data_IF_496178006356
#
_entry.id   IF_496178006356
#
_cell.length_a   1.000
_cell.length_b   1.000
_cell.length_c   1.000
_cell.angle_alpha   90.00
_cell.angle_beta   90.00
_cell.angle_gamma   90.00
#
_symmetry.space_group_name_H-M   'P 1'
#
loop_
_entity.id
_entity.type
_entity.pdbx_description
1 polymer ?
#
# COMPACT_ATOMS: atom_id res chain seq x y z
N UNK A 1 -1.08 13.95 18.43
CA UNK A 1 -0.32 13.40 17.29
C UNK A 1 -0.51 12.76 16.07
N UNK A 2 -1.27 11.46 16.35
CA UNK A 2 -1.79 10.78 14.94
C UNK A 2 -2.81 11.20 14.14
N UNK A 3 -3.56 11.99 14.51
CA UNK A 3 -4.88 12.95 14.10
C UNK A 3 -3.68 13.93 13.06
N UNK A 4 -2.52 14.25 13.46
CA UNK A 4 -1.83 15.04 12.77
C UNK A 4 -0.75 14.15 11.82
N UNK A 5 -0.60 13.36 11.87
CA UNK A 5 -0.21 12.28 10.83
C UNK A 5 -1.78 12.00 9.36
N UNK A 6 -2.85 11.92 10.04
CA UNK A 6 -3.81 11.90 9.15
C UNK A 6 -3.87 12.98 8.13
N UNK A 7 -3.81 14.10 8.74
CA UNK A 7 -3.62 15.53 8.10
C UNK A 7 -2.50 15.43 7.08
N UNK A 8 -1.67 14.87 7.52
CA UNK A 8 -0.56 14.93 6.65
C UNK A 8 -0.29 13.98 5.39
N UNK A 9 -0.60 12.93 5.65
CA UNK A 9 -1.17 11.82 4.58
C UNK A 9 -2.21 12.17 3.82
N UNK A 10 -3.88 12.25 4.32
CA UNK A 10 -4.90 13.14 3.25
C UNK A 10 -4.24 14.05 2.31
N UNK A 11 -3.49 15.38 2.87
CA UNK A 11 -2.92 16.17 2.02
C UNK A 11 -1.92 16.22 1.33
N UNK A 12 -1.14 15.20 1.79
CA UNK A 12 0.51 15.45 1.51
C UNK A 12 1.63 16.59 1.53
N UNK A 13 1.17 16.19 3.08
CA UNK A 13 2.66 17.56 3.33
C UNK A 13 3.73 17.23 4.20
N UNK A 14 4.32 17.85 3.83
CA UNK A 14 5.87 18.30 4.15
C UNK A 14 5.57 18.19 6.13
N UNK A 15 6.59 17.79 6.77
CA UNK A 15 6.70 17.88 8.23
C UNK A 15 6.42 19.86 8.14
N UNK A 16 7.20 20.91 7.75
CA UNK A 16 7.36 21.74 7.51
C UNK A 16 5.82 22.57 7.24
N UNK A 17 5.17 21.97 6.06
CA UNK A 17 3.53 22.40 5.80
C UNK A 17 2.83 21.95 6.90
N UNK A 18 3.40 20.88 7.35
CA UNK A 18 2.06 20.69 8.38
C UNK A 18 2.13 21.33 9.44
N UNK A 19 2.96 21.82 9.89
CA UNK A 19 3.55 22.79 10.93
C UNK A 19 2.85 24.06 10.76
N UNK A 20 3.36 24.55 9.50
CA UNK A 20 3.10 25.70 9.18
C UNK A 20 1.01 25.67 8.94
N UNK A 21 0.80 24.96 8.66
CA UNK A 21 -0.88 24.94 8.66
C UNK A 21 -1.58 24.11 9.92
N UNK A 22 -0.91 23.93 11.03
CA UNK A 22 -1.32 23.70 12.48
C UNK A 22 -1.28 24.90 12.68
N UNK A 23 -0.35 25.84 12.61
CA UNK A 23 -0.47 27.52 12.78
C UNK A 23 -1.16 28.11 12.46
N UNK A 24 -1.57 28.43 11.02
CA UNK A 24 -2.75 28.96 10.44
C UNK A 24 -3.98 28.22 10.43
N UNK A 25 -4.26 26.84 10.01
CA UNK A 25 -5.75 27.07 9.76
C UNK A 25 -6.78 26.23 11.32
N UNK A 26 -7.49 27.22 12.22
CA UNK A 26 -8.35 26.65 13.47
C UNK A 26 -9.13 25.57 12.60
N UNK A 27 -9.53 25.14 11.69
CA UNK A 27 -10.11 23.46 11.82
C UNK A 27 -8.86 22.42 11.38
N UNK A 28 -7.65 22.35 11.10
CA UNK A 28 -7.48 21.78 11.62
C UNK A 28 -6.66 21.64 12.94
N UNK A 29 -6.60 22.69 13.84
CA UNK A 29 -6.08 23.02 15.49
C UNK A 29 -7.53 22.35 15.65
N UNK A 30 -8.59 22.61 15.07
CA UNK A 30 -9.87 21.55 16.16
C UNK A 30 -9.94 19.83 15.71
N UNK A 31 -9.46 19.98 14.86
CA UNK A 31 -8.99 18.41 14.14
C UNK A 31 -8.33 17.97 15.35
N UNK A 32 -7.25 17.99 15.34
CA UNK A 32 -5.95 17.41 15.93
C UNK A 32 -6.29 17.22 17.46
N UNK A 33 -7.17 18.21 17.85
CA UNK A 33 -7.93 18.88 19.00
C UNK A 33 -6.61 19.73 19.84
N UNK A 34 -6.26 20.83 19.29
CA UNK A 34 -4.94 21.64 19.43
C UNK A 34 -5.28 23.09 19.74
N UNK A 35 -6.90 22.95 19.69
CA UNK A 35 -7.68 24.74 19.96
C UNK A 35 -7.25 25.47 20.53
N UNK A 36 -6.97 24.68 21.87
CA UNK A 36 -7.05 25.26 23.57
C UNK A 36 -5.34 25.06 23.26
N UNK A 37 -4.77 24.50 23.09
CA UNK A 37 -3.14 23.92 23.20
C UNK A 37 -2.31 25.39 23.30
N UNK A 38 -1.58 25.71 24.47
CA UNK A 38 -0.48 26.79 24.01
C UNK A 38 0.39 26.43 23.36
N UNK A 39 1.44 25.20 22.89
CA UNK A 39 2.23 24.53 22.55
C UNK A 39 1.50 24.11 21.16
N UNK A 40 2.30 24.20 19.78
CA UNK A 40 1.69 23.10 18.48
C UNK A 40 3.29 22.79 17.87
N UNK A 41 2.85 21.58 18.09
CA UNK A 41 3.92 20.70 17.35
C UNK A 41 4.71 21.06 16.35
N UNK A 42 5.98 21.20 16.05
CA UNK A 42 6.86 21.77 14.85
C UNK A 42 7.21 20.63 14.06
N UNK A 43 7.67 20.76 13.16
CA UNK A 43 8.31 19.63 11.84
C UNK A 43 9.03 18.84 13.07
N UNK A 44 9.86 19.36 13.74
CA UNK A 44 10.92 18.25 14.46
C UNK A 44 9.96 17.07 15.33
N UNK A 45 8.70 17.86 16.12
CA UNK A 45 7.95 16.93 16.57
C UNK A 45 7.31 15.63 16.01
N UNK A 46 7.01 16.63 14.84
CA UNK A 46 6.14 15.61 14.20
C UNK A 46 7.03 14.47 13.66
N UNK A 47 7.94 14.67 12.77
CA UNK A 47 9.08 13.98 12.56
C UNK A 47 9.29 12.81 13.72
N UNK A 48 9.82 13.41 14.70
CA UNK A 48 10.37 12.30 15.72
C UNK A 48 9.20 11.43 16.14
N UNK A 49 8.23 11.69 16.51
CA UNK A 49 6.81 11.21 16.96
C UNK A 49 6.44 10.00 15.80
N UNK A 50 7.01 10.45 13.89
CA UNK A 50 6.61 9.14 13.36
C UNK A 50 8.26 8.23 13.13
N UNK A 51 8.99 8.46 13.32
CA UNK A 51 10.33 7.80 13.96
C UNK A 51 9.92 6.87 14.98
N UNK A 52 9.51 7.44 16.11
CA UNK A 52 9.20 6.69 16.97
C UNK A 52 8.37 5.58 17.24
N UNK A 53 7.08 5.75 16.68
CA UNK A 53 5.76 4.58 16.17
C UNK A 53 6.64 3.58 15.25
N UNK A 54 7.39 4.21 14.34
CA UNK A 54 7.84 3.43 12.98
C UNK A 54 6.92 2.53 12.27
N UNK A 55 7.03 1.34 11.77
CA UNK A 55 6.12 0.62 11.18
C UNK A 55 5.49 -0.32 11.54
N UNK A 56 5.79 -0.65 13.06
CA UNK A 56 4.85 -1.29 13.97
C UNK A 56 3.28 -0.30 14.43
N UNK A 57 3.90 1.01 14.83
CA UNK A 57 2.63 1.99 15.03
C UNK A 57 1.86 2.33 14.06
N UNK A 58 2.54 2.12 12.70
CA UNK A 58 1.86 2.04 11.52
C UNK A 58 0.84 1.05 11.49
N UNK A 59 1.40 -0.29 11.27
CA UNK A 59 0.33 -1.73 11.41
C UNK A 59 -0.36 -1.61 12.39
N UNK A 60 0.18 -0.92 13.67
CA UNK A 60 -1.39 -1.29 15.10
C UNK A 60 -2.31 0.26 14.48
N UNK A 61 -2.24 1.21 13.75
CA UNK A 61 -3.24 1.92 13.63
C UNK A 61 -3.89 2.01 12.34
N UNK A 62 -3.42 1.10 11.54
CA UNK A 62 -4.27 0.19 10.43
C UNK A 62 -5.09 -0.36 10.67
N UNK A 63 -4.58 -1.26 11.70
CA UNK A 63 -5.54 -2.74 12.26
C UNK A 63 -6.50 -1.95 13.73
N UNK A 64 -6.18 -1.05 14.00
CA UNK A 64 -7.11 0.37 14.86
C UNK A 64 -8.27 0.57 13.46
N UNK A 65 -8.08 1.00 12.43
CA UNK A 65 -8.89 1.46 11.42
C UNK A 65 -9.79 0.45 11.42
N UNK A 66 -9.41 -1.26 11.21
CA UNK A 66 -9.94 -1.98 11.09
C UNK A 66 -10.91 -2.88 11.31
N UNK A 67 -10.08 -2.60 13.26
CA UNK A 67 -11.49 -2.77 14.21
C UNK A 67 -12.38 -2.32 14.05
N UNK A 68 -12.48 -0.60 13.75
CA UNK A 68 -13.67 -0.09 14.35
C UNK A 68 -14.68 -0.70 12.60
N UNK A 69 -14.02 -0.58 11.52
CA UNK A 69 -14.21 -0.86 10.40
C UNK A 69 -15.71 -2.39 10.68
N UNK A 70 -14.94 -3.21 11.25
CA UNK A 70 -15.42 -4.69 12.00
C UNK A 70 -16.31 -4.13 12.94
N UNK A 71 -16.44 -3.54 13.64
CA UNK A 71 -17.53 -2.61 15.12
C UNK A 71 -18.92 -1.99 14.05
N UNK A 72 -18.45 -1.86 13.34
CA UNK A 72 -19.14 -1.29 12.49
C UNK A 72 -20.24 -1.86 11.10
N UNK A 73 -19.67 -3.57 10.89
CA UNK A 73 -20.09 -4.14 10.54
C UNK A 73 -20.14 -4.37 9.20
N UNK A 74 -18.71 -4.01 8.53
CA UNK A 74 -18.05 -3.72 7.59
C UNK A 74 -16.79 -5.00 7.30
N UNK A 75 -17.78 -6.25 7.45
CA UNK A 75 -16.75 -7.43 7.35
C UNK A 75 -16.51 -7.84 5.80
N UNK A 76 -15.66 -8.39 5.31
CA UNK A 76 -15.47 -9.00 4.33
C UNK A 76 -16.10 -10.29 4.02
N UNK A 77 -17.16 -9.98 3.06
CA UNK A 77 -18.29 -11.27 3.00
C UNK A 77 -18.10 -11.20 1.25
N UNK A 78 -17.28 -10.52 0.95
CA UNK A 78 -17.66 -10.34 -0.81
C UNK A 78 -16.67 -11.31 -1.49
N UNK A 79 -16.12 -11.71 -1.05
CA UNK A 79 -14.64 -12.26 -1.53
C UNK A 79 -13.68 -11.26 -1.62
N UNK A 80 -11.85 -11.92 -2.07
CA UNK A 80 -11.35 -10.77 -1.80
C UNK A 80 -10.04 -10.62 -3.14
N UNK A 81 -10.06 -9.20 -3.42
CA UNK A 81 -9.08 -9.04 -4.51
C UNK A 81 -7.63 -8.52 -4.27
N UNK A 82 -6.52 -9.31 -4.71
CA UNK A 82 -5.40 -9.20 -4.64
C UNK A 82 -5.11 -8.31 -5.55
N UNK A 83 -4.18 -7.19 -5.18
CA UNK A 83 -3.25 -6.70 -6.29
C UNK A 83 -2.12 -5.70 -6.17
N UNK A 84 -1.08 -5.96 -6.48
CA UNK A 84 -0.06 -5.31 -6.49
C UNK A 84 0.32 -3.87 -7.23
N UNK A 85 0.78 -2.77 -6.46
CA UNK A 85 1.35 -1.26 -7.44
C UNK A 85 2.57 -1.47 -7.47
N UNK A 86 3.17 -0.82 -7.86
CA UNK A 86 4.82 -0.20 -7.78
C UNK A 86 4.67 1.37 -7.54
N UNK A 87 5.17 1.77 -6.58
CA UNK A 87 5.31 2.87 -5.88
C UNK A 87 7.04 3.63 -6.17
N UNK A 88 7.25 3.85 -6.91
CA UNK A 88 8.37 5.14 -7.44
C UNK A 88 8.89 5.21 -6.43
N UNK A 89 10.27 5.64 -5.87
CA UNK A 89 11.16 6.78 -5.27
C UNK A 89 12.05 7.29 -6.44
N UNK A 90 12.76 8.05 -5.88
CA UNK A 90 13.94 9.11 -6.54
C UNK A 90 15.03 8.33 -6.68
N UNK A 91 15.28 8.16 -8.06
CA UNK A 91 16.54 7.34 -8.79
C UNK A 91 17.27 7.66 -8.64
N UNK A 92 18.05 6.56 -8.10
CA UNK A 92 19.30 6.60 -7.08
C UNK A 92 20.24 6.03 -8.87
N UNK A 93 21.26 7.25 -8.78
CA UNK A 93 22.44 6.92 -9.30
C UNK A 93 23.51 6.51 -8.98
N UNK A 94 23.56 5.53 -9.03
CA UNK A 94 24.78 4.39 -8.47
C UNK A 94 25.80 3.38 -9.36
N UNK A 95 27.16 3.83 -9.52
CA UNK A 95 28.31 3.14 -10.62
C UNK A 95 27.57 1.40 -10.73
N UNK A 96 28.51 0.72 -11.45
CA UNK A 96 28.17 -0.47 -11.16
C UNK A 96 28.93 -1.47 -10.16
N UNK A 97 29.94 -0.91 -10.19
CA UNK A 97 30.78 -0.89 -8.45
C UNK A 97 30.19 -0.96 -7.21
N UNK A 98 29.88 0.23 -7.04
CA UNK A 98 28.43 0.64 -6.11
C UNK A 98 27.30 0.02 -5.93
N UNK A 99 26.62 -0.11 -6.65
CA UNK A 99 25.66 -1.45 -6.80
C UNK A 99 25.81 -2.58 -6.54
N UNK A 100 26.72 -3.10 -6.65
CA UNK A 100 27.40 -4.54 -5.99
C UNK A 100 27.84 -4.80 -5.07
N UNK A 101 28.34 -3.60 -4.23
CA UNK A 101 28.51 -3.78 -2.79
C UNK A 101 27.13 -3.43 -1.79
N UNK A 102 26.39 -2.63 -2.28
CA UNK A 102 24.98 -2.44 -1.64
C UNK A 102 24.55 -3.22 -1.85
N UNK A 103 23.99 -4.29 -3.13
CA UNK A 103 23.83 -5.55 -3.54
C UNK A 103 23.89 -7.18 -2.38
N UNK A 104 25.75 -6.61 -1.94
CA UNK A 104 25.63 -7.24 -1.30
C UNK A 104 26.16 -6.70 0.53
N UNK A 105 25.48 -6.01 0.96
CA UNK A 105 24.71 -5.09 2.01
C UNK A 105 25.62 -4.68 1.98
N UNK A 106 26.75 -4.20 1.58
CA UNK A 106 27.62 -3.21 1.53
C UNK A 106 27.92 -1.95 1.47
N UNK A 107 28.55 -1.01 2.13
CA UNK A 107 28.53 0.39 1.81
C UNK A 107 29.80 0.93 1.24
N UNK A 108 29.58 1.29 0.35
CA UNK A 108 30.46 1.98 -0.69
C UNK A 108 31.77 2.75 0.32
N UNK A 109 32.95 2.75 0.76
CA UNK A 109 34.14 3.51 1.59
C UNK A 109 33.82 4.83 0.79
N UNK A 110 33.79 4.78 -0.29
CA UNK A 110 33.99 6.89 -1.10
C UNK A 110 32.55 7.75 -0.31
N UNK A 111 31.97 7.04 -0.19
CA UNK A 111 30.73 7.96 -0.16
C UNK A 111 30.96 8.84 1.77
N UNK A 112 30.79 9.88 0.93
CA UNK A 112 31.04 10.42 2.36
C UNK A 112 29.53 10.54 3.10
N UNK A 113 30.02 11.18 4.24
CA UNK A 113 28.74 10.90 5.58
C UNK A 113 27.16 11.55 5.05
N UNK A 114 27.61 12.62 4.18
CA UNK A 114 25.81 13.15 3.51
C UNK A 114 25.60 13.12 2.73
N UNK A 115 26.42 11.90 1.69
CA UNK A 115 26.16 11.22 0.72
C UNK A 115 25.22 10.41 1.15
N UNK A 116 25.44 9.15 1.95
CA UNK A 116 24.97 7.78 2.34
C UNK A 116 23.57 8.72 2.78
N UNK A 117 23.68 9.51 3.91
CA UNK A 117 22.01 10.10 4.12
C UNK A 117 21.09 10.36 3.02
N UNK A 118 21.55 10.69 1.80
CA UNK A 118 20.61 11.00 0.68
C UNK A 118 20.30 9.86 -0.37
N UNK A 119 21.11 8.36 0.23
CA UNK A 119 20.91 7.34 -1.07
C UNK A 119 19.96 6.56 0.02
N UNK A 120 18.82 6.10 -1.10
CA UNK A 120 18.23 4.71 -0.46
C UNK A 120 18.78 3.50 -1.28
N UNK A 121 19.00 2.75 -0.41
CA UNK A 121 20.23 1.97 -0.93
C UNK A 121 19.31 0.88 -0.61
N UNK A 122 17.43 0.69 -0.05
CA UNK A 122 17.22 -0.32 0.07
C UNK A 122 15.58 -0.22 -1.33
N UNK A 123 15.56 0.58 -1.78
CA UNK A 123 15.02 0.63 -2.91
C UNK A 123 15.35 0.12 -4.55
N UNK A 124 14.63 -0.80 -4.89
CA UNK A 124 15.29 -1.68 -6.44
C UNK A 124 14.70 -1.07 -7.71
N UNK A 125 15.26 -1.85 -8.43
CA UNK A 125 14.64 -1.38 -9.73
C UNK A 125 14.12 -2.73 -10.18
N UNK A 126 13.09 -2.60 -11.31
CA UNK A 126 12.32 -3.61 -11.74
C UNK A 126 11.74 -3.36 -13.06
N UNK A 127 12.06 -3.93 -13.86
CA UNK A 127 10.98 -3.91 -15.34
C UNK A 127 9.90 -4.21 -15.75
N UNK A 128 8.52 -3.59 -15.71
CA UNK A 128 7.21 -4.07 -15.94
C UNK A 128 7.15 -3.12 -17.39
N UNK A 129 6.26 -4.11 -18.44
CA UNK A 129 5.72 -3.67 -19.59
C UNK A 129 6.91 -2.99 -20.35
N UNK A 130 8.43 -3.15 -20.19
CA UNK A 130 9.49 -2.99 -21.17
C UNK A 130 9.93 -1.79 -20.53
N UNK A 131 9.45 -0.86 -19.71
CA UNK A 131 10.02 0.48 -18.78
C UNK A 131 10.12 -0.12 -17.51
N UNK A 132 11.62 0.30 -16.87
CA UNK A 132 12.38 0.50 -15.70
C UNK A 132 11.80 1.21 -14.71
N UNK A 133 10.97 0.99 -13.32
CA UNK A 133 10.55 1.38 -12.48
C UNK A 133 11.45 1.29 -11.38
N UNK A 134 12.03 2.11 -10.73
CA UNK A 134 12.33 2.12 -8.85
C UNK A 134 11.80 2.37 -8.53
N UNK A 135 11.82 1.94 -6.86
CA UNK A 135 11.26 2.07 -5.68
C UNK A 135 10.82 0.61 -5.03
N UNK A 136 9.45 1.02 -4.30
CA UNK A 136 9.11 0.33 -3.57
C UNK A 136 7.59 -0.43 -4.54
N UNK A 137 7.16 -1.81 -3.72
CA UNK A 137 5.74 -2.41 -4.03
C UNK A 137 4.84 -2.55 -2.67
N UNK A 138 3.65 -2.19 -3.44
CA UNK A 138 2.50 -1.94 -2.76
C UNK A 138 1.54 -3.23 -2.62
N UNK A 139 1.27 -4.12 -1.92
CA UNK A 139 0.57 -5.11 -2.32
C UNK A 139 -1.02 -5.04 -1.33
N UNK A 140 -1.76 -5.48 -1.70
CA UNK A 140 -3.02 -5.38 -0.84
C UNK A 140 -3.86 -6.02 -1.66
N UNK A 141 -4.46 -6.97 -0.30
CA UNK A 141 -6.21 -7.31 -0.41
C UNK A 141 -7.47 -6.24 -0.03
N UNK A 142 -8.21 -6.43 -1.19
CA UNK A 142 -8.97 -5.70 -0.87
C UNK A 142 -10.40 -6.47 -1.00
N UNK A 143 -11.80 -6.00 -0.30
CA UNK A 143 -12.89 -6.77 -0.28
C UNK A 143 -14.02 -5.93 -1.15
N UNK A 144 -14.15 -7.24 -1.90
CA UNK A 144 -14.98 -6.55 -3.31
C UNK A 144 -16.07 -5.87 -2.59
N UNK A 145 -17.10 -5.95 -1.50
CA UNK A 145 -18.01 -5.22 -1.70
C UNK A 145 -18.11 -3.85 -1.77
N UNK A 146 -17.22 -3.66 -0.86
CA UNK A 146 -17.34 -2.15 0.12
C UNK A 146 -15.74 -1.71 -0.28
N UNK A 147 -14.78 -2.13 -0.76
CA UNK A 147 -13.63 -1.64 -1.52
C UNK A 147 -12.49 -1.36 0.03
N UNK A 148 -13.02 -1.91 1.08
CA UNK A 148 -12.09 -1.78 1.65
C UNK A 148 -10.80 -2.25 2.25
N UNK A 149 -9.12 -1.71 2.05
CA UNK A 149 -7.82 -2.36 2.65
C UNK A 149 -8.35 -3.63 3.79
N UNK A 150 -8.56 -4.61 3.66
CA UNK A 150 -7.92 -5.42 4.53
C UNK A 150 -6.73 -5.94 4.91
N UNK A 151 -5.75 -6.28 4.04
CA UNK A 151 -4.46 -6.40 4.26
C UNK A 151 -3.50 -6.04 3.17
N UNK A 152 -2.31 -5.64 4.27
CA UNK A 152 -1.50 -5.04 2.87
C UNK A 152 0.28 -5.52 3.18
N UNK A 153 0.86 -5.34 2.24
CA UNK A 153 2.18 -6.23 2.49
C UNK A 153 3.06 -4.89 1.30
N UNK A 154 4.33 -4.60 2.54
CA UNK A 154 5.24 -3.75 1.41
C UNK A 154 6.83 -4.26 1.07
N UNK A 155 7.27 -3.57 0.21
CA UNK A 155 8.26 -4.75 -0.33
C UNK A 155 9.57 -3.87 -1.34
N UNK A 156 10.26 -4.09 -1.52
CA UNK A 156 11.09 -3.65 -2.85
C UNK A 156 10.56 -3.78 -3.95
N UNK A 157 11.10 -2.99 -4.83
CA UNK A 157 10.13 -3.14 -6.55
C UNK A 157 10.37 -4.29 -7.36
N UNK A 158 11.51 -4.85 -7.07
CA UNK A 158 12.39 -6.28 -7.48
C UNK A 158 11.41 -7.60 -6.61
N UNK A 159 10.53 -7.27 -5.34
CA UNK A 159 10.28 -8.60 -4.60
C UNK A 159 9.15 -9.59 -5.98
N UNK A 160 9.42 -10.86 -6.11
CA UNK A 160 8.42 -11.74 -7.03
C UNK A 160 6.94 -11.55 -6.30
N UNK A 161 6.22 -11.62 -7.32
CA UNK A 161 4.57 -11.55 -7.36
C UNK A 161 4.14 -12.50 -6.52
N UNK A 162 4.89 -14.17 -6.79
CA UNK A 162 4.27 -14.92 -5.63
C UNK A 162 4.36 -14.79 -4.18
N UNK A 163 5.47 -14.04 -3.43
CA UNK A 163 5.36 -14.13 -2.19
C UNK A 163 4.17 -12.95 -1.54
N UNK A 164 3.79 -12.41 -2.43
CA UNK A 164 2.95 -10.80 -2.36
C UNK A 164 1.63 -11.16 -2.22
N UNK A 165 1.28 -12.76 -3.12
CA UNK A 165 0.09 -13.09 -2.51
C UNK A 165 -0.36 -13.91 -1.58
N UNK A 166 1.08 -14.22 -0.95
CA UNK A 166 0.59 -15.50 0.16
C UNK A 166 0.92 -14.55 1.38
N UNK A 167 1.27 -13.55 1.54
CA UNK A 167 1.73 -12.14 2.88
C UNK A 167 0.42 -11.56 2.79
N UNK A 168 -0.34 -11.80 1.59
CA UNK A 168 -2.20 -10.74 1.84
C UNK A 168 -3.11 -11.25 1.66
N UNK A 169 -3.06 -12.47 1.49
CA UNK A 169 -3.96 -13.59 1.50
C UNK A 169 -4.52 -13.61 2.79
N UNK A 170 -5.77 -13.49 2.74
CA UNK A 170 -6.86 -13.20 4.02
C UNK A 170 -7.82 -14.92 3.87
N UNK A 171 -7.12 -15.59 4.99
CA UNK A 171 -7.93 -16.72 5.11
C UNK A 171 -9.29 -16.54 6.16
N UNK A 172 -9.32 -15.65 6.71
CA UNK A 172 -10.66 -15.22 7.59
C UNK A 172 -11.93 -14.32 6.81
N UNK A 173 -11.67 -14.55 5.56
CA UNK A 173 -12.47 -13.87 4.72
C UNK A 173 -13.79 -14.99 4.38
N UNK A 174 -14.71 -14.45 4.63
CA UNK A 174 -15.98 -15.37 4.89
C UNK A 174 -16.58 -15.96 3.26
N UNK A 175 -16.47 -15.37 2.21
CA UNK A 175 -16.10 -15.81 0.93
C UNK A 175 -15.08 -16.77 0.64
N UNK A 176 -15.30 -17.82 -0.13
CA UNK A 176 -14.12 -18.28 -0.88
C UNK A 176 -13.38 -18.25 -2.24
N UNK A 177 -14.37 -16.99 -2.85
CA UNK A 177 -13.80 -16.14 -3.94
C UNK A 177 -12.37 -15.25 -3.95
N UNK A 178 -11.23 -15.67 -4.77
CA UNK A 178 -9.96 -15.28 -4.63
C UNK A 178 -9.38 -14.70 -5.91
N UNK A 179 -9.63 -13.35 -6.12
CA UNK A 179 -9.73 -12.30 -7.28
C UNK A 179 -8.15 -11.95 -7.71
N UNK A 180 -7.10 -12.03 -8.78
CA UNK A 180 -5.74 -12.02 -8.55
C UNK A 180 -5.51 -12.21 -10.52
N UNK A 181 -4.61 -11.39 -10.54
CA UNK A 181 -4.31 -11.00 -12.15
C UNK A 181 -3.54 -12.33 -13.02
N UNK A 182 -3.24 -12.08 -13.88
CA UNK A 182 -2.75 -12.75 -14.64
C UNK A 182 -1.01 -13.67 -14.20
N UNK A 183 -0.54 -12.57 -13.58
CA UNK A 183 0.97 -13.45 -13.02
C UNK A 183 1.47 -14.06 -11.63
N UNK A 184 -0.15 -13.86 -11.08
CA UNK A 184 -0.48 -15.30 -9.90
C UNK A 184 -0.80 -16.57 -10.30
N UNK A 185 -0.49 -16.83 -11.68
CA UNK A 185 -1.51 -18.29 -11.59
C UNK A 185 -0.08 -19.36 -11.41
N UNK A 186 -0.34 -20.56 -10.58
CA UNK A 186 1.05 -21.29 -10.34
C UNK A 186 -0.21 -22.61 -10.31
N UNK A 187 0.31 -23.45 -10.81
CA UNK A 187 -0.05 -25.05 -10.19
C UNK A 187 -0.45 -25.33 -9.07
N UNK A 188 1.02 -24.91 -8.39
CA UNK A 188 1.21 -25.20 -6.88
C UNK A 188 -0.13 -24.60 -5.98
N UNK A 189 -0.49 -23.25 -6.17
CA UNK A 189 -1.45 -22.00 -6.11
C UNK A 189 -2.91 -22.39 -6.53
N UNK A 190 -2.84 -23.06 -7.55
CA UNK A 190 -4.34 -23.80 -7.50
C UNK A 190 -4.58 -25.01 -6.89
N UNK A 191 -3.54 -25.55 -7.08
CA UNK A 191 -3.96 -27.12 -5.61
C UNK A 191 -4.34 -26.69 -4.52
N UNK A 192 -3.25 -26.11 -3.69
CA UNK A 192 -3.78 -25.42 -2.51
C UNK A 192 -4.91 -24.81 -2.38
N UNK A 193 -5.40 -23.36 -3.18
CA UNK A 193 -6.43 -23.18 -3.29
C UNK A 193 -8.20 -23.95 -2.82
N UNK A 194 -7.78 -25.20 -4.23
CA UNK A 194 -8.70 -26.08 -4.56
C UNK A 194 -8.81 -27.32 -3.01
N UNK A 195 -7.38 -27.42 -2.46
CA UNK A 195 -7.65 -28.34 -1.63
C UNK A 195 -8.32 -27.62 0.11
N UNK A 196 -7.93 -26.06 -0.21
CA UNK A 196 -8.24 -25.72 0.99
C UNK A 196 -10.06 -24.53 0.97
N UNK A 197 -10.66 -25.06 -0.44
CA UNK A 197 -11.99 -24.47 -0.37
C UNK A 197 -12.33 -23.54 -1.15
N UNK A 198 -10.96 -22.87 -1.29
CA UNK A 198 -11.07 -21.30 -2.34
C UNK A 198 -11.66 -22.05 -3.95
N UNK A 199 -12.25 -20.78 -4.12
CA UNK A 199 -12.74 -20.35 -5.74
C UNK A 199 -11.83 -19.67 -6.38
N UNK A 200 -10.73 -20.31 -7.19
CA UNK A 200 -9.94 -19.21 -7.96
C UNK A 200 -10.39 -18.72 -8.95
N UNK A 201 -10.32 -17.43 -8.80
CA UNK A 201 -10.62 -16.58 -9.48
C UNK A 201 -9.41 -15.56 -10.55
N UNK A 202 -8.24 -16.47 -10.43
CA UNK A 202 -7.04 -15.88 -11.02
C UNK A 202 -6.65 -15.86 -12.72
N UNK A 203 -6.88 -15.04 -13.21
CA UNK A 203 -6.91 -14.85 -14.65
C UNK A 203 -5.59 -15.81 -15.13
N UNK A 204 -6.36 -16.54 -16.15
CA UNK A 204 -5.19 -17.41 -16.89
C UNK A 204 -4.15 -16.55 -18.09
N UNK A 205 -2.98 -16.78 -17.76
CA UNK A 205 -2.03 -16.92 -18.91
C UNK A 205 -1.79 -17.30 -20.26
N UNK A 206 -1.85 -17.01 -21.60
CA UNK A 206 -1.55 -18.03 -22.53
C UNK A 206 0.04 -18.07 -22.71
N UNK A 207 0.13 -19.42 -23.10
CA UNK A 207 1.95 -19.75 -23.74
C UNK A 207 2.19 -19.37 -25.15
N UNK A 208 3.49 -19.37 -24.71
CA UNK A 208 3.89 -19.41 -26.54
C UNK A 208 3.26 -20.76 -27.30
N UNK A 209 2.55 -19.86 -28.61
CA UNK A 209 2.07 -21.33 -29.15
C UNK A 209 0.41 -21.91 -28.70
N UNK A 210 0.40 -21.48 -27.91
CA UNK A 210 -0.85 -22.07 -26.91
C UNK A 210 -1.80 -20.39 -26.55
N UNK A 211 -2.83 -19.75 -27.20
CA UNK A 211 -3.24 -18.84 -26.81
C UNK A 211 -4.60 -19.15 -25.94
N UNK A 212 -5.14 -18.34 -25.19
CA UNK A 212 -6.54 -18.29 -24.36
C UNK A 212 -7.29 -18.87 -25.27
N UNK A 213 -8.11 -19.80 -25.18
CA UNK A 213 -9.42 -20.45 -25.74
C UNK A 213 -10.26 -19.13 -25.74
N UNK A 214 -11.37 -18.94 -26.47
CA UNK A 214 -12.58 -17.96 -26.04
C UNK A 214 -13.14 -18.23 -25.11
N UNK A 215 -13.30 -19.35 -24.20
CA UNK A 215 -13.70 -19.29 -22.81
C UNK A 215 -13.63 -19.01 -22.23
N UNK A 216 -11.78 -19.52 -21.79
CA UNK A 216 -10.53 -18.72 -21.09
C UNK A 216 -10.33 -16.99 -21.21
N UNK A 217 -11.14 -16.60 -22.69
CA UNK A 217 -11.02 -15.40 -22.44
C UNK A 217 -11.96 -14.73 -21.78
N UNK A 218 -13.90 -15.09 -22.22
CA UNK A 218 -14.60 -14.99 -21.42
C UNK A 218 -14.54 -14.91 -19.70
N UNK A 219 -13.91 -15.92 -19.40
CA UNK A 219 -13.77 -16.05 -18.08
C UNK A 219 -12.39 -14.87 -17.37
N UNK A 220 -11.54 -14.65 -18.23
CA UNK A 220 -11.02 -13.34 -17.98
C UNK A 220 -11.26 -12.25 -17.68
N UNK A 221 -12.40 -11.76 -18.77
CA UNK A 221 -12.50 -10.78 -18.91
C UNK A 221 -14.10 -10.71 -17.98
N UNK A 222 -14.62 -11.41 -17.20
CA UNK A 222 -15.31 -11.80 -16.03
C UNK A 222 -14.87 -11.58 -15.05
N UNK A 223 -13.35 -12.02 -14.72
CA UNK A 223 -12.91 -11.50 -13.73
C UNK A 223 -12.18 -10.36 -13.50
N UNK A 224 -11.81 -9.58 -14.69
CA UNK A 224 -11.41 -8.12 -14.86
C UNK A 224 -12.05 -7.53 -14.69
N UNK A 225 -13.30 -7.35 -14.70
CA UNK A 225 -14.29 -6.63 -14.50
C UNK A 225 -15.00 -6.47 -12.66
N UNK A 226 -14.18 -7.45 -12.00
CA UNK A 226 -14.34 -7.42 -10.76
C UNK A 226 -13.40 -7.00 -10.32
N UNK A 227 -11.62 -7.49 -10.73
CA UNK A 227 -10.60 -6.84 -10.25
C UNK A 227 -10.58 -5.47 -10.44
N UNK A 228 -11.21 -4.89 -11.29
CA UNK A 228 -11.19 -3.54 -11.64
C UNK A 228 -11.19 -2.40 -10.67
N UNK A 229 -12.47 -3.32 -9.42
CA UNK A 229 -12.52 -2.37 -8.21
C UNK A 229 -11.55 -2.33 -7.34
N UNK A 230 -10.30 -2.66 -7.24
CA UNK A 230 -8.61 -2.53 -6.88
C UNK A 230 -8.02 -1.23 -7.23
N UNK A 231 -8.59 -0.64 -8.19
CA UNK A 231 -7.80 0.28 -8.80
C UNK A 231 -8.61 1.43 -8.17
N UNK A 232 -9.83 1.28 -7.71
CA UNK A 232 -10.49 2.55 -6.75
C UNK A 232 -9.71 2.89 -5.33
N UNK A 233 -9.32 1.99 -4.61
CA UNK A 233 -8.03 2.14 -3.73
C UNK A 233 -6.95 2.69 -4.55
N UNK A 234 -6.23 2.18 -4.93
CA UNK A 234 -5.04 2.96 -5.82
C UNK A 234 -4.99 4.17 -6.39
N UNK A 235 -6.00 4.67 -7.07
CA UNK A 235 -6.45 5.52 -7.80
C UNK A 235 -6.47 6.64 -6.73
N UNK A 236 -7.04 6.60 -5.27
CA UNK A 236 -7.35 7.47 -4.26
C UNK A 236 -5.72 7.67 -3.43
N UNK A 237 -5.09 6.69 -3.50
CA UNK A 237 -3.87 6.88 -2.83
C UNK A 237 -2.81 7.37 -3.44
N UNK A 238 -3.16 7.50 -4.99
CA UNK A 238 -2.15 8.15 -5.82
C UNK A 238 -2.53 9.63 -5.80
N UNK A 239 -4.20 9.93 -5.38
CA UNK A 239 -4.10 10.89 -5.36
C UNK A 239 -4.12 12.15 -4.21
N UNK A 240 -4.11 10.81 -2.94
CA UNK A 240 -3.24 11.65 -1.57
C UNK A 240 -2.50 11.98 -1.06
N UNK A 241 -1.19 11.68 -2.42
CA UNK A 241 0.09 12.36 -2.54
C UNK A 241 1.08 12.22 -3.84
N UNK A 242 0.48 11.02 -4.47
CA UNK A 242 0.88 11.25 -6.09
C UNK A 242 2.26 10.14 -6.38
N UNK A 243 1.95 9.09 -6.48
CA UNK A 243 3.15 8.17 -7.06
C UNK A 243 4.36 7.95 -6.36
N UNK A 244 4.61 9.27 -5.70
CA UNK A 244 6.41 9.03 -5.46
C UNK A 244 6.66 9.23 -3.73
N UNK A 245 7.25 7.98 -3.36
CA UNK A 245 7.79 8.00 -1.81
C UNK A 245 8.76 8.58 -1.77
N UNK A 246 8.88 9.35 -1.36
CA UNK A 246 10.06 10.53 -0.80
C UNK A 246 10.92 10.13 0.35
N UNK A 247 10.45 9.34 1.36
CA UNK A 247 11.10 8.92 2.23
C UNK A 247 12.69 7.70 1.84
N UNK A 248 13.85 7.36 2.39
CA UNK A 248 14.94 7.16 2.20
C UNK A 248 14.55 5.75 3.19
N UNK A 249 14.29 4.32 2.63
CA UNK A 249 14.65 3.29 3.43
C UNK A 249 12.99 2.61 3.73
N UNK A 250 13.36 1.01 3.57
CA UNK A 250 12.16 0.27 3.61
C UNK A 250 11.16 0.44 4.93
N UNK A 251 11.86 0.65 6.32
CA UNK A 251 10.73 0.71 7.30
C UNK A 251 9.89 2.17 6.70
N UNK A 252 10.50 3.09 6.32
CA UNK A 252 10.01 4.51 6.42
C UNK A 252 8.95 4.61 5.17
N UNK A 253 9.10 4.07 4.07
CA UNK A 253 8.45 3.82 2.88
C UNK A 253 7.32 2.54 3.21
N UNK A 254 7.62 1.92 4.12
CA UNK A 254 6.32 0.51 4.63
C UNK A 254 5.41 1.60 6.37
N UNK A 255 6.01 2.36 6.25
CA UNK A 255 5.51 3.39 7.41
C UNK A 255 4.43 4.59 6.36
N UNK A 256 4.86 4.91 5.23
CA UNK A 256 4.05 5.73 4.75
C UNK A 256 2.64 4.80 3.95
N UNK A 257 3.20 4.01 3.25
CA UNK A 257 2.48 3.14 2.45
C UNK A 257 1.01 2.85 2.92
N UNK A 258 1.47 2.17 4.50
CA UNK A 258 0.91 1.88 5.63
C UNK A 258 -0.29 2.54 6.05
N UNK A 259 0.19 4.10 6.49
CA UNK A 259 -0.44 5.30 6.34
C UNK A 259 -1.19 5.60 5.92
N UNK A 260 -1.31 5.75 4.12
CA UNK A 260 -2.30 5.95 3.40
C UNK A 260 -2.96 4.90 3.09
N UNK A 261 -2.89 3.25 3.33
CA UNK A 261 -4.14 2.85 3.53
C UNK A 261 -5.14 3.01 4.54
N UNK A 262 -4.61 3.27 5.54
CA UNK A 262 -5.50 3.97 6.87
C UNK A 262 -6.42 4.91 6.49
N UNK A 263 -5.32 6.04 6.22
CA UNK A 263 -6.30 7.15 5.08
C UNK A 263 -7.76 6.93 4.25
N UNK A 264 -7.06 5.73 3.84
CA UNK A 264 -7.80 5.97 2.12
C UNK A 264 -9.28 5.13 3.04
N UNK A 265 -9.42 4.15 3.96
CA UNK A 265 -9.92 2.89 4.78
C UNK A 265 -10.70 4.51 5.46
N UNK A 266 -10.35 5.33 6.23
CA UNK A 266 -11.10 6.19 7.10
C UNK A 266 -11.72 6.91 6.40
N UNK A 267 -11.10 7.90 5.13
CA UNK A 267 -11.84 8.32 4.23
C UNK A 267 -13.27 8.14 3.68
N UNK A 268 -12.80 6.80 3.03
CA UNK A 268 -14.38 5.59 2.39
C UNK A 268 -15.14 5.66 3.62
N UNK A 269 -14.97 5.30 4.60
CA UNK A 269 -15.69 5.15 5.65
C UNK A 269 -16.64 6.61 5.71
N UNK A 270 -16.02 7.19 6.01
CA UNK A 270 -16.72 8.92 5.94
C UNK A 270 -17.76 8.60 4.92
N UNK A 271 -17.05 8.79 3.97
CA UNK A 271 -17.93 8.51 2.70
C UNK A 271 -19.13 7.71 2.74
N UNK A 272 -18.68 6.71 3.20
CA UNK A 272 -20.00 5.56 2.86
C UNK A 272 -21.45 6.01 4.15
N UNK A 273 -20.63 6.86 5.44
CA UNK A 273 -21.26 7.30 6.71
C UNK A 273 -22.66 8.35 5.80
N UNK A 274 -21.52 8.92 5.15
CA UNK A 274 -22.40 10.66 4.89
C UNK A 274 -23.33 10.19 3.35
N UNK A 275 -23.41 8.70 2.66
CA UNK A 275 -24.00 8.19 1.69
C UNK A 275 -25.49 7.78 2.40
N UNK A 276 -25.22 7.24 3.56
CA UNK A 276 -26.01 6.43 3.99
C UNK A 276 -25.92 5.11 4.01
N UNK A 277 -24.67 4.53 3.36
CA UNK A 277 -24.31 3.40 2.62
C UNK A 277 -24.36 2.70 4.22
N UNK A 278 -24.98 1.55 4.87
CA UNK A 278 -24.65 0.65 6.04
C UNK A 278 -24.31 -0.56 5.92
N UNK A 279 -23.59 -1.24 6.49
CA UNK A 279 -23.13 -2.31 6.59
C UNK A 279 -24.74 -3.35 6.63
N UNK A 280 -24.58 -4.58 5.65
CA UNK A 280 -25.61 -5.64 5.75
C UNK A 280 -25.20 -6.67 6.64
#
# INVERSE_FOLDING_TARGET
MVRILVLKRLYNLSDEQMEYQLLDRMSYKRFCGLANAANIPDRTTVWTFENRIGELGAKALFEGVSAQLLKRGFIARGGQIIDATLVPAPKQHNSRGEKALIDQGAMPADWKPAKRRQKDTDATWTKKHGKSHFGYKLSINVDKKYKFIRTLETDTASTHDSQHFDNVFDTSNTSRDVYADRGYPSEERAAWLKANGFRNQIQRKGQRNKPLSECQQRRNTRIARTRARVEHPFAAIAQMGGKLIRTIGQARASFAMTMMAACYNLKRLTYFQKAGIVAF
#
